data_IF_443750691691
#
_entry.id   IF_443750691691
#
_cell.length_a   1.000
_cell.length_b   1.000
_cell.length_c   1.000
_cell.angle_alpha   90.00
_cell.angle_beta   90.00
_cell.angle_gamma   90.00
#
_symmetry.space_group_name_H-M   'P 1'
#
loop_
_entity.id
_entity.type
_entity.pdbx_description
1 polymer ?
#
# COMPACT_ATOMS: atom_id res chain seq x y z
N UNK A 1 5.71 2.03 11.27
CA UNK A 1 6.87 2.05 10.11
C UNK A 1 6.27 2.31 8.81
N UNK A 2 6.07 3.47 7.70
CA UNK A 2 5.77 3.38 6.56
C UNK A 2 7.19 2.94 5.59
N UNK A 3 7.03 1.61 4.98
CA UNK A 3 8.36 1.01 4.05
C UNK A 3 7.25 1.23 2.59
N UNK A 4 8.55 2.04 1.56
CA UNK A 4 8.22 2.46 0.06
C UNK A 4 9.42 1.53 -0.29
N UNK A 5 8.40 0.33 -1.18
CA UNK A 5 9.01 -0.15 -2.54
C UNK A 5 8.39 -0.01 -3.24
N UNK A 6 10.36 0.80 -4.65
CA UNK A 6 9.93 1.12 -5.55
C UNK A 6 10.43 0.18 -6.03
N UNK A 7 9.45 -0.51 -6.72
CA UNK A 7 9.98 -1.90 -7.97
C UNK A 7 9.24 -2.06 -9.65
N UNK A 8 10.05 -2.16 -10.99
CA UNK A 8 9.15 -2.35 -11.97
C UNK A 8 8.16 -3.37 -11.55
N UNK A 9 8.48 -4.83 -11.21
CA UNK A 9 7.40 -5.33 -10.77
C UNK A 9 7.10 -5.60 -9.67
N UNK A 10 6.08 -4.77 -9.39
CA UNK A 10 5.27 -5.19 -8.59
C UNK A 10 4.21 -6.27 -8.34
N UNK A 11 3.95 -7.09 -9.35
CA UNK A 11 3.31 -7.77 -8.86
C UNK A 11 4.24 -9.13 -7.91
N UNK A 12 5.25 -9.44 -8.53
CA UNK A 12 6.19 -9.91 -7.77
C UNK A 12 6.77 -9.67 -6.43
N UNK A 13 7.03 -8.22 -6.21
CA UNK A 13 6.81 -8.28 -4.96
C UNK A 13 5.65 -8.22 -3.99
N UNK A 14 4.55 -8.18 -4.68
CA UNK A 14 3.28 -8.40 -3.63
C UNK A 14 3.19 -9.70 -3.37
N UNK A 15 3.52 -11.21 -4.30
CA UNK A 15 3.40 -12.56 -4.54
C UNK A 15 4.18 -12.68 -3.13
N UNK A 16 5.43 -11.97 -3.00
CA UNK A 16 6.36 -12.62 -1.66
C UNK A 16 5.88 -12.22 -0.64
N UNK A 17 5.79 -10.94 -0.59
CA UNK A 17 4.93 -10.12 0.59
C UNK A 17 3.47 -10.52 1.41
N UNK A 18 2.80 -10.65 0.74
CA UNK A 18 1.49 -10.62 0.85
C UNK A 18 1.07 -12.02 2.04
N UNK A 19 1.84 -13.02 1.77
CA UNK A 19 1.70 -14.32 2.41
C UNK A 19 2.31 -14.24 3.40
N UNK A 20 3.62 -13.31 3.84
CA UNK A 20 4.39 -13.50 5.15
C UNK A 20 3.54 -12.35 6.03
N UNK A 21 2.26 -11.36 5.74
CA UNK A 21 1.70 -10.81 6.78
C UNK A 21 0.28 -11.54 7.29
N UNK A 22 0.22 -11.05 8.33
CA UNK A 22 -0.85 -11.53 9.26
C UNK A 22 -1.88 -10.48 9.34
N UNK A 23 -2.87 -10.72 8.93
CA UNK A 23 -4.21 -9.74 9.21
C UNK A 23 -3.76 -8.00 8.60
N UNK A 24 -4.16 -7.87 7.16
CA UNK A 24 -3.92 -6.93 6.19
C UNK A 24 -5.04 -6.32 5.88
N UNK A 25 -4.65 -4.94 5.54
CA UNK A 25 -5.52 -4.09 4.70
C UNK A 25 -4.81 -3.56 3.03
N UNK A 26 -5.56 -4.41 1.37
CA UNK A 26 -5.25 -4.82 0.82
C UNK A 26 -5.56 -3.48 0.02
N UNK A 27 -4.80 -2.22 -0.10
CA UNK A 27 -5.71 -1.07 -0.97
C UNK A 27 -5.20 -0.82 -2.62
N UNK A 28 -6.02 -1.28 -3.62
CA UNK A 28 -5.71 -1.09 -4.63
C UNK A 28 -6.72 0.47 -5.56
N UNK A 29 -5.92 0.46 -6.84
CA UNK A 29 -7.27 1.54 -7.37
C UNK A 29 -7.90 0.55 -8.78
N UNK A 30 -7.62 -0.60 -8.65
CA UNK A 30 -7.99 -1.48 -9.71
C UNK A 30 -8.28 -2.76 -9.14
N UNK A 31 -8.97 -3.82 -9.97
CA UNK A 31 -9.27 -5.36 -9.56
C UNK A 31 -8.71 -5.48 -8.83
N UNK A 32 -8.53 -7.18 -7.72
CA UNK A 32 -7.78 -7.39 -6.88
C UNK A 32 -7.16 -8.77 -7.38
N UNK A 33 -6.81 -8.58 -9.14
CA UNK A 33 -6.49 -10.10 -9.96
C UNK A 33 -5.05 -10.90 -9.25
N UNK A 34 -4.25 -9.73 -8.68
CA UNK A 34 -2.80 -10.03 -8.18
C UNK A 34 -3.96 -10.89 -7.01
N UNK A 35 -4.58 -10.87 -5.93
CA UNK A 35 -4.47 -11.47 -4.87
C UNK A 35 -4.60 -12.76 -5.60
N UNK A 36 -5.60 -12.93 -6.62
CA UNK A 36 -6.30 -14.50 -7.10
C UNK A 36 -4.92 -15.23 -7.34
N UNK A 37 -3.80 -14.67 -7.81
CA UNK A 37 -3.00 -15.90 -8.61
C UNK A 37 -1.44 -16.01 -7.31
N UNK A 38 -2.04 -15.59 -5.76
CA UNK A 38 -0.94 -15.49 -4.64
C UNK A 38 -0.99 -17.04 -4.14
N UNK A 39 -0.25 -17.85 -4.68
CA UNK A 39 -0.32 -19.58 -3.64
C UNK A 39 -0.25 -19.43 -2.50
N UNK A 40 -0.52 -20.03 -1.37
CA UNK A 40 -0.35 -19.68 -0.26
C UNK A 40 -1.27 -18.64 0.83
N UNK A 41 -1.96 -17.81 0.15
CA UNK A 41 -2.61 -16.15 0.79
C UNK A 41 -3.76 -16.80 1.30
N UNK A 42 -3.85 -16.85 2.36
CA UNK A 42 -4.95 -16.77 3.45
C UNK A 42 -5.65 -15.30 3.27
N UNK A 43 -7.00 -15.68 2.35
CA UNK A 43 -7.73 -14.83 1.97
C UNK A 43 -8.87 -13.87 3.28
N UNK A 44 -8.87 -14.92 3.91
CA UNK A 44 -9.77 -14.36 5.81
C UNK A 44 -8.71 -13.51 5.83
N UNK A 45 -7.90 -13.36 5.94
CA UNK A 45 -6.97 -12.60 6.86
C UNK A 45 -6.92 -11.17 5.87
N UNK A 46 -7.32 -11.12 5.00
CA UNK A 46 -7.25 -9.95 4.05
C UNK A 46 -8.56 -9.10 4.09
N UNK A 47 -8.42 -7.74 4.12
CA UNK A 47 -9.37 -6.82 3.46
C UNK A 47 -9.01 -6.41 2.88
N UNK A 48 -9.75 -6.56 1.49
CA UNK A 48 -9.52 -5.59 -0.02
C UNK A 48 -10.45 -4.30 0.44
N UNK A 49 -9.27 -3.28 0.09
CA UNK A 49 -10.23 -2.19 -0.68
C UNK A 49 -10.04 -1.76 -1.89
N UNK A 50 -10.86 -0.95 -2.63
CA UNK A 50 -10.68 -0.39 -3.65
C UNK A 50 -11.29 1.41 -3.20
N UNK A 51 -10.65 1.70 -3.69
CA UNK A 51 -9.89 3.61 -3.05
C UNK A 51 -9.87 4.17 -4.95
N UNK A 52 -10.47 4.46 -5.44
CA UNK A 52 -10.25 5.96 -6.17
C UNK A 52 -9.47 7.24 -5.94
N UNK A 53 -9.63 7.53 -4.83
CA UNK A 53 -8.12 9.19 -4.68
C UNK A 53 -8.25 8.92 -3.09
N UNK A 54 -7.15 9.55 -2.72
CA UNK A 54 -6.47 9.83 -1.64
C UNK A 54 -7.44 9.37 -0.53
N UNK A 55 -8.54 10.74 -0.66
CA UNK A 55 -9.91 10.99 1.08
C UNK A 55 -10.35 10.02 0.90
N UNK A 56 -10.87 8.71 -0.02
CA UNK A 56 -11.34 7.81 0.00
C UNK A 56 -10.58 6.74 1.08
N UNK A 57 -8.61 6.30 0.17
CA UNK A 57 -8.00 5.87 1.08
C UNK A 57 -8.14 6.25 2.45
N UNK A 58 -8.14 7.53 2.88
CA UNK A 58 -7.47 7.62 4.36
C UNK A 58 -8.89 7.01 5.29
N UNK A 59 -10.37 6.96 4.81
CA UNK A 59 -11.33 6.43 5.44
C UNK A 59 -11.76 4.98 5.87
N UNK A 60 -10.46 4.75 4.75
CA UNK A 60 -10.72 3.13 4.94
C UNK A 60 -9.36 2.50 5.66
N UNK A 61 -8.42 3.07 6.57
CA UNK A 61 -7.35 3.22 7.50
C UNK A 61 -7.84 2.72 8.49
N UNK A 62 -8.17 1.02 9.19
CA UNK A 62 -8.34 0.85 10.26
C UNK A 62 -7.66 -0.02 10.76
N UNK A 63 -6.71 -0.58 10.46
CA UNK A 63 -6.15 -1.91 10.55
C UNK A 63 -4.41 -1.41 10.97
N UNK A 64 -3.80 -2.88 11.74
CA UNK A 64 -2.43 -2.36 11.77
C UNK A 64 -1.35 -2.68 10.96
N UNK A 65 -1.89 -3.08 9.77
CA UNK A 65 -0.81 -3.80 9.03
C UNK A 65 -1.82 -3.32 7.52
N UNK A 66 -1.56 -2.24 6.67
CA UNK A 66 -1.77 -1.86 5.62
C UNK A 66 -0.50 -2.05 4.17
N UNK A 67 -1.12 -2.34 3.08
CA UNK A 67 -0.63 -2.28 1.90
C UNK A 67 -1.44 -1.80 0.76
N UNK A 68 -0.36 -0.51 0.57
CA UNK A 68 -1.01 0.48 -0.69
C UNK A 68 -0.21 -0.34 -2.03
N UNK A 69 -1.18 -0.41 -3.37
CA UNK A 69 -0.33 -0.32 -4.49
C UNK A 69 -0.83 0.45 -5.06
N UNK A 70 0.49 0.72 -6.28
CA UNK A 70 0.43 1.89 -6.70
C UNK A 70 0.09 3.21 -6.54
N UNK A 71 0.28 3.59 -5.49
CA UNK A 71 -0.16 5.18 -4.63
C UNK A 71 0.25 6.30 -6.22
N UNK A 72 1.46 6.33 -7.11
CA UNK A 72 1.38 7.04 -8.06
C UNK A 72 -0.03 6.67 -9.00
N UNK A 73 -0.84 6.25 -9.06
CA UNK A 73 -1.82 6.25 -9.90
C UNK A 73 -2.70 7.23 -9.42
N UNK A 74 -3.04 7.60 -8.04
CA UNK A 74 -4.07 8.20 -7.06
C UNK A 74 -3.06 9.95 -7.95
N UNK A 75 -4.56 10.77 -7.69
CA UNK A 75 -3.91 12.15 -7.74
C UNK A 75 -3.32 12.95 -6.65
N UNK A 76 -2.12 13.10 -7.11
CA UNK A 76 -1.13 12.98 -5.70
C UNK A 76 -1.12 14.30 -5.11
N UNK A 77 -2.14 15.04 -5.10
CA UNK A 77 -1.75 16.36 -4.04
C UNK A 77 -1.37 16.50 -2.44
N UNK A 78 -0.35 17.49 -2.60
CA UNK A 78 0.08 17.13 -1.46
C UNK A 78 -0.20 17.13 -0.34
N UNK A 79 -1.71 18.20 -0.22
CA UNK A 79 -2.74 18.38 1.31
C UNK A 79 -2.95 17.04 1.44
N UNK A 80 -3.48 15.62 0.53
CA UNK A 80 -4.43 14.82 0.66
C UNK A 80 -3.35 13.76 1.36
N UNK A 81 -2.18 13.93 0.62
CA UNK A 81 -0.90 13.26 1.36
C UNK A 81 -0.66 12.94 2.10
N UNK A 82 -0.58 14.53 2.79
CA UNK A 82 -0.17 14.81 3.83
C UNK A 82 -1.25 14.14 5.13
N UNK A 83 -2.21 14.42 4.30
CA UNK A 83 -3.89 13.70 5.58
C UNK A 83 -3.43 12.03 5.18
N UNK A 84 -3.22 11.49 4.24
CA UNK A 84 -2.88 10.08 4.06
C UNK A 84 -1.75 9.69 5.44
N UNK A 85 -0.55 9.81 4.79
CA UNK A 85 0.56 10.15 5.67
C UNK A 85 0.40 10.33 7.23
N UNK A 86 -0.13 11.06 7.46
CA UNK A 86 -0.82 11.41 9.09
C UNK A 86 -1.42 10.38 9.61
N UNK A 87 -2.80 9.52 8.62
CA UNK A 87 -2.92 8.55 8.94
C UNK A 87 -2.06 6.98 8.91
N UNK A 88 -1.66 6.83 8.40
CA UNK A 88 -0.04 5.87 8.39
C UNK A 88 0.67 6.24 9.19
N UNK A 89 0.31 7.21 9.82
CA UNK A 89 1.95 7.41 10.80
C UNK A 89 0.87 6.66 12.50
N UNK A 90 -0.04 6.35 12.46
CA UNK A 90 -0.78 6.02 13.75
C UNK A 90 -1.08 3.81 13.47
N UNK A 91 -0.24 3.93 11.95
CA UNK A 91 -0.39 2.22 12.28
C UNK A 91 1.07 1.70 12.55
N UNK A 92 0.47 0.65 12.76
CA UNK A 92 2.35 -0.66 13.15
C UNK A 92 3.06 -0.48 11.75
N UNK A 93 2.58 -1.07 10.62
CA UNK A 93 3.34 -0.95 9.67
C UNK A 93 2.11 -0.88 7.72
N UNK A 94 2.98 -0.46 7.61
CA UNK A 94 2.15 -0.01 5.86
C UNK A 94 3.46 0.13 5.25
N UNK A 95 3.47 -0.66 3.95
CA UNK A 95 3.58 -0.76 2.70
C UNK A 95 3.04 -0.36 1.28
N UNK A 96 4.11 0.59 1.20
CA UNK A 96 3.84 1.30 -0.12
C UNK A 96 4.57 0.66 -1.39
N UNK A 97 4.20 -0.14 -2.45
CA UNK A 97 4.43 -0.52 -3.01
C UNK A 97 4.35 -0.03 -4.45
N UNK A 98 5.20 0.72 -5.39
CA UNK A 98 4.65 1.60 -6.26
C UNK A 98 6.16 1.40 -7.72
N UNK A 99 5.79 1.67 -9.14
CA UNK A 99 6.75 1.21 -9.76
C UNK A 99 7.06 3.20 -10.15
N UNK A 100 7.17 3.54 -9.66
CA UNK A 100 8.01 4.93 -10.03
C UNK A 100 8.36 5.46 -8.43
N UNK A 101 9.41 5.97 -8.31
CA UNK A 101 10.20 7.13 -7.71
C UNK A 101 9.24 8.54 -7.02
N UNK A 102 8.79 8.85 -6.28
CA UNK A 102 8.29 9.77 -5.89
C UNK A 102 8.41 10.47 -4.85
N UNK A 103 9.51 11.71 -5.18
CA UNK A 103 10.30 12.56 -3.94
C UNK A 103 9.87 13.05 -2.67
N UNK A 104 8.28 13.43 -3.40
CA UNK A 104 7.54 13.65 -1.70
C UNK A 104 7.13 12.37 -1.08
N UNK A 105 7.04 11.44 -1.66
CA UNK A 105 6.50 9.82 -0.84
C UNK A 105 7.79 9.47 0.01
N UNK A 106 9.12 9.54 -0.93
CA UNK A 106 10.22 9.17 -0.17
C UNK A 106 10.39 9.78 1.60
N UNK A 107 10.26 11.44 1.42
CA UNK A 107 10.45 12.59 2.68
C UNK A 107 9.33 11.95 3.66
N UNK A 108 8.22 11.42 2.92
CA UNK A 108 7.26 10.90 4.40
C UNK A 108 7.16 9.45 4.17
N UNK A 109 8.15 8.45 4.15
CA UNK A 109 8.56 7.29 4.78
C UNK A 109 9.62 6.94 5.54
N UNK A 110 9.50 5.65 6.19
CA UNK A 110 10.54 5.62 7.14
C UNK A 110 11.60 4.94 6.30
N UNK A 111 11.00 4.03 5.49
CA UNK A 111 12.11 3.54 4.89
C UNK A 111 11.50 3.35 3.34
N UNK A 112 12.78 3.57 2.44
CA UNK A 112 12.69 3.45 1.05
C UNK A 112 13.66 2.33 0.37
N UNK A 113 13.55 1.96 -0.42
CA UNK A 113 13.47 0.50 -1.20
C UNK A 113 14.00 0.00 -2.53
N UNK A 114 14.67 -0.06 -2.98
CA UNK A 114 14.16 0.09 -4.53
C UNK A 114 14.84 -1.48 -5.45
N UNK A 115 14.10 -1.93 -6.04
CA UNK A 115 14.25 -3.82 -6.06
C UNK A 115 13.59 -3.90 -7.40
#
# INVERSE_FOLDING_TARGET
>A
MIKYIISNNINNILIRLLPQLSELTYINSTSPEVLLKIEGLDHSLINYEFSNNLQQMVGVINRDTIVIENLSKYNLDEFSLVQLFKKLGDIKQCYIVDNRKIGFIELLCDEVVTV
#
